data_IF_937166132819
#
_entry.id   IF_937166132819
#
_cell.length_a   1.000
_cell.length_b   1.000
_cell.length_c   1.000
_cell.angle_alpha   90.00
_cell.angle_beta   90.00
_cell.angle_gamma   90.00
#
_symmetry.space_group_name_H-M   'P 1'
#
loop_
_entity.id
_entity.type
_entity.pdbx_description
1 polymer ?
#
# COMPACT_ATOMS: atom_id res chain seq x y z
N UNK A 1 -5.83 23.97 -23.30
CA UNK A 1 -5.37 22.20 -23.31
C UNK A 1 -4.17 22.76 -22.14
N UNK A 2 -4.17 21.74 -21.14
CA UNK A 2 -3.30 21.58 -19.66
C UNK A 2 -2.23 21.10 -20.74
N UNK A 3 -0.70 21.73 -19.79
CA UNK A 3 0.46 20.99 -19.93
C UNK A 3 0.19 19.68 -19.57
N UNK A 4 0.87 19.21 -21.16
CA UNK A 4 1.12 17.22 -20.88
C UNK A 4 2.60 16.91 -20.31
N UNK A 5 3.17 17.58 -19.79
CA UNK A 5 4.59 17.37 -19.55
C UNK A 5 4.63 16.66 -17.89
N UNK A 6 3.30 16.73 -17.20
CA UNK A 6 3.29 16.60 -15.56
C UNK A 6 2.29 15.65 -15.01
N UNK A 7 1.66 14.14 -15.79
CA UNK A 7 1.01 13.77 -15.20
C UNK A 7 1.33 12.82 -13.92
N UNK A 8 2.19 12.81 -13.85
CA UNK A 8 2.90 12.27 -12.34
C UNK A 8 2.76 13.04 -11.06
N UNK A 9 2.56 14.36 -10.95
CA UNK A 9 2.68 15.25 -10.18
C UNK A 9 1.24 15.08 -9.19
N UNK A 10 2.02 15.45 -7.77
CA UNK A 10 0.45 15.47 -7.07
C UNK A 10 0.43 16.61 -6.19
N UNK A 11 0.96 17.71 -6.72
CA UNK A 11 1.13 18.92 -6.45
C UNK A 11 -0.53 19.55 -5.45
N UNK A 12 -0.77 19.81 -4.77
CA UNK A 12 -1.95 20.23 -3.76
C UNK A 12 -2.81 19.13 -3.07
N UNK A 13 -2.22 17.55 -3.43
CA UNK A 13 -2.58 16.59 -2.68
C UNK A 13 -3.26 15.72 -1.59
N UNK A 14 -3.74 15.49 -0.90
CA UNK A 14 -4.03 15.30 0.17
C UNK A 14 -3.34 13.43 -0.03
N UNK A 15 -2.26 13.14 0.33
CA UNK A 15 -1.72 11.39 0.08
C UNK A 15 -1.79 10.78 2.07
N UNK A 16 -2.75 9.74 1.85
CA UNK A 16 -2.71 8.98 3.41
C UNK A 16 -1.69 7.34 2.95
N UNK A 17 -1.12 7.42 4.03
CA UNK A 17 -0.38 6.49 3.50
C UNK A 17 -0.34 5.35 5.26
N UNK A 18 -0.89 4.15 5.23
CA UNK A 18 -1.48 3.54 6.18
C UNK A 18 0.15 2.24 6.19
N UNK A 19 0.50 1.93 7.68
CA UNK A 19 2.04 1.64 7.30
C UNK A 19 3.29 2.25 7.00
N UNK A 20 3.51 3.36 7.23
CA UNK A 20 4.20 4.72 6.67
C UNK A 20 5.21 5.36 6.66
N UNK A 21 5.87 4.42 8.40
CA UNK A 21 6.75 4.23 9.06
C UNK A 21 8.17 3.84 8.50
N UNK A 22 7.64 2.97 7.51
CA UNK A 22 9.13 2.17 7.08
C UNK A 22 8.70 1.33 5.76
N UNK A 23 9.70 0.90 5.13
CA UNK A 23 9.93 -0.14 4.14
C UNK A 23 9.38 0.18 2.74
N UNK A 24 8.13 -0.42 2.52
CA UNK A 24 7.45 0.50 1.05
C UNK A 24 6.33 1.39 1.68
N UNK A 25 5.81 1.09 2.21
CA UNK A 25 4.87 2.64 3.16
C UNK A 25 5.72 3.83 2.95
N UNK A 26 6.70 4.24 3.62
CA UNK A 26 7.64 5.14 3.85
C UNK A 26 8.53 5.48 2.37
N UNK A 27 8.58 4.34 1.48
CA UNK A 27 9.38 4.90 0.29
C UNK A 27 7.76 5.50 -0.74
N UNK A 28 6.70 5.34 -0.49
CA UNK A 28 5.60 5.46 -1.08
C UNK A 28 5.41 6.98 -0.99
N UNK A 29 4.97 7.27 1.21
CA UNK A 29 4.77 8.73 1.41
C UNK A 29 6.00 9.62 0.73
N UNK A 30 7.44 9.15 0.62
CA UNK A 30 8.60 9.91 0.00
C UNK A 30 8.29 10.69 -0.89
N UNK A 31 7.81 9.23 -2.20
CA UNK A 31 7.64 9.24 -3.69
C UNK A 31 6.84 10.78 -3.94
N UNK A 32 5.49 10.61 -2.95
CA UNK A 32 4.71 11.17 -2.97
C UNK A 32 4.79 12.49 -2.60
N UNK A 33 5.36 12.84 -1.37
CA UNK A 33 5.94 14.32 -0.73
C UNK A 33 6.95 14.87 -1.72
N UNK A 34 7.73 13.96 -2.72
CA UNK A 34 8.74 14.32 -3.31
C UNK A 34 7.69 14.99 -4.95
N UNK A 35 6.46 14.50 -5.57
CA UNK A 35 5.61 14.92 -6.47
C UNK A 35 4.71 16.30 -5.83
N UNK A 36 4.93 16.70 -4.60
CA UNK A 36 4.37 17.69 -4.35
C UNK A 36 2.95 17.86 -3.19
N UNK A 37 3.02 16.52 -3.19
CA UNK A 37 1.77 16.62 -2.00
C UNK A 37 1.88 16.60 -0.45
N UNK A 38 1.16 17.18 0.11
CA UNK A 38 0.85 16.50 1.34
C UNK A 38 0.83 15.49 1.61
N UNK A 39 1.42 15.02 2.68
CA UNK A 39 1.69 13.39 3.35
C UNK A 39 0.84 12.87 5.06
N UNK A 40 -0.25 12.12 4.90
CA UNK A 40 -0.49 11.12 6.25
C UNK A 40 0.38 9.95 6.01
N UNK A 41 1.11 9.78 7.23
CA UNK A 41 2.30 8.67 7.27
C UNK A 41 1.06 7.86 8.88
N UNK A 42 0.47 6.70 8.47
CA UNK A 42 -0.32 6.26 9.59
C UNK A 42 0.54 4.78 10.06
N UNK A 43 0.34 4.84 11.03
CA UNK A 43 1.39 3.21 11.79
C UNK A 43 1.02 3.43 13.10
N UNK A 44 1.38 1.83 13.92
CA UNK A 44 0.94 1.13 15.18
C UNK A 44 2.05 2.31 16.14
N UNK A 45 3.34 2.33 15.74
CA UNK A 45 3.69 2.75 16.68
C UNK A 45 4.00 4.54 16.90
N UNK A 46 3.99 5.30 17.85
CA UNK A 46 4.16 6.95 17.90
C UNK A 46 5.65 7.25 17.35
N UNK A 47 6.78 6.59 18.32
CA UNK A 47 7.81 6.97 18.00
C UNK A 47 8.72 6.94 16.61
N UNK A 48 7.93 5.58 16.22
CA UNK A 48 8.08 5.02 14.71
C UNK A 48 7.83 6.25 13.57
N UNK A 49 6.61 6.76 14.11
CA UNK A 49 5.78 7.24 12.79
C UNK A 49 6.23 8.83 12.85
N UNK A 50 6.49 9.37 14.35
CA UNK A 50 7.40 10.65 14.17
C UNK A 50 8.47 10.58 13.50
N UNK A 51 9.58 9.50 13.93
CA UNK A 51 10.86 9.44 13.01
C UNK A 51 10.81 9.32 11.62
N UNK A 52 9.81 8.63 11.23
CA UNK A 52 9.69 8.41 9.94
C UNK A 52 9.09 9.83 9.08
N UNK A 53 8.14 10.67 10.12
CA UNK A 53 8.04 12.17 9.19
C UNK A 53 9.53 12.72 9.50
N UNK A 54 10.12 13.00 10.44
CA UNK A 54 11.49 13.67 10.81
C UNK A 54 12.36 13.59 9.81
N UNK A 55 12.44 12.02 9.40
CA UNK A 55 13.32 11.89 8.41
C UNK A 55 12.69 11.98 6.69
N UNK A 56 11.62 12.01 6.74
CA UNK A 56 10.67 12.56 5.50
C UNK A 56 10.94 13.98 5.45
N UNK A 57 10.62 14.61 6.56
CA UNK A 57 11.10 16.30 6.10
C UNK A 57 12.50 16.58 5.84
N UNK A 58 13.41 16.12 6.28
CA UNK A 58 15.08 16.41 6.01
C UNK A 58 14.85 15.78 4.45
N UNK A 59 14.57 14.30 4.44
CA UNK A 59 14.69 14.63 2.65
C UNK A 59 14.24 15.26 1.50
N UNK A 60 13.07 15.58 1.93
CA UNK A 60 12.02 16.30 0.96
C UNK A 60 11.52 17.76 1.46
N UNK A 61 12.56 18.96 1.13
CA UNK A 61 12.73 20.27 1.90
C UNK A 61 10.83 21.12 1.40
N UNK A 62 10.53 21.99 2.70
CA UNK A 62 9.06 21.98 2.21
C UNK A 62 8.15 21.24 2.31
N UNK A 63 8.27 19.65 2.51
CA UNK A 63 7.06 18.76 2.40
C UNK A 63 6.09 19.15 3.95
N UNK A 64 4.65 18.54 3.48
CA UNK A 64 3.74 18.98 4.32
C UNK A 64 3.95 17.28 5.07
N UNK A 65 3.78 17.24 5.89
CA UNK A 65 4.07 15.88 6.88
C UNK A 65 3.42 15.71 7.95
N UNK A 66 2.03 15.14 8.05
CA UNK A 66 1.30 14.70 9.49
C UNK A 66 1.53 13.15 9.79
N UNK A 67 1.30 13.19 11.10
CA UNK A 67 1.57 11.75 11.34
C UNK A 67 0.12 11.33 12.09
N UNK A 68 0.32 9.79 12.19
CA UNK A 68 -1.35 9.27 13.12
C UNK A 68 -0.97 8.26 13.33
N UNK A 69 -1.53 7.83 15.02
CA UNK A 69 -1.37 6.42 15.49
C UNK A 69 -2.77 5.57 15.36
N UNK A 70 -2.28 4.61 14.44
CA UNK A 70 -4.19 3.34 14.26
C UNK A 70 -3.93 2.07 13.83
N UNK A 71 -4.25 1.23 14.42
CA UNK A 71 -4.50 0.27 14.06
C UNK A 71 -4.80 0.09 13.08
N UNK A 72 -5.03 -0.55 11.95
CA UNK A 72 -5.83 -0.59 10.82
C UNK A 72 -6.86 -1.70 11.03
N UNK A 73 -6.87 -2.92 11.98
CA UNK A 73 -7.05 -3.56 12.72
C UNK A 73 -8.88 -3.25 12.96
N UNK A 74 -8.15 -1.80 13.64
CA UNK A 74 -9.85 -1.48 14.50
C UNK A 74 -10.59 -0.57 13.50
N UNK A 75 -11.76 -0.41 13.51
CA UNK A 75 -12.56 0.33 12.54
C UNK A 75 -12.70 1.52 13.40
N UNK A 76 -13.02 1.48 14.44
CA UNK A 76 -13.02 2.49 15.61
C UNK A 76 -11.95 3.85 15.48
N UNK A 77 -10.59 3.35 15.34
CA UNK A 77 -9.55 3.87 15.18
C UNK A 77 -9.62 4.60 13.67
N UNK A 78 -9.68 3.73 12.87
CA UNK A 78 -9.53 4.23 10.99
C UNK A 78 -10.60 5.31 11.56
N UNK A 79 -11.89 5.13 12.00
CA UNK A 79 -12.96 6.11 11.74
C UNK A 79 -12.23 7.36 12.60
N UNK A 80 -11.88 7.79 13.70
CA UNK A 80 -11.17 9.03 14.56
C UNK A 80 -10.03 9.19 13.59
N UNK A 81 -9.37 8.30 12.53
CA UNK A 81 -8.04 8.52 12.18
C UNK A 81 -8.87 9.79 10.94
N UNK A 82 -9.84 9.00 10.35
CA UNK A 82 -10.37 9.89 8.84
C UNK A 82 -11.58 11.19 9.65
N UNK A 83 -11.74 11.11 10.18
CA UNK A 83 -11.87 12.37 11.39
C UNK A 83 -11.42 13.40 11.53
N UNK A 84 -10.10 12.52 12.19
CA UNK A 84 -9.06 13.78 12.40
C UNK A 84 -8.16 14.55 10.92
N UNK A 85 -8.11 13.50 10.19
CA UNK A 85 -7.55 14.32 9.02
C UNK A 85 -8.04 14.88 8.05
N UNK A 86 -9.89 14.38 8.03
CA UNK A 86 -10.82 15.41 7.42
C UNK A 86 -10.94 17.03 7.93
N UNK A 87 -10.95 16.67 9.70
CA UNK A 87 -10.95 18.28 10.31
C UNK A 87 -9.80 18.93 9.90
N UNK A 88 -8.72 18.41 9.81
CA UNK A 88 -6.87 19.04 9.07
C UNK A 88 -7.37 19.54 7.65
N UNK A 89 -7.37 18.51 7.18
CA UNK A 89 -7.17 18.78 5.44
C UNK A 89 -8.45 18.76 4.64
N UNK A 90 -9.94 19.11 5.30
CA UNK A 90 -11.18 19.08 4.41
C UNK A 90 -10.91 18.01 3.74
N UNK A 91 -10.23 17.13 3.07
CA UNK A 91 -10.78 15.79 2.35
C UNK A 91 -9.32 15.12 2.36
N UNK A 92 -9.71 13.92 1.93
CA UNK A 92 -8.13 13.38 0.98
C UNK A 92 -8.30 12.88 -0.25
N UNK A 93 -7.73 13.17 -1.06
CA UNK A 93 -7.09 12.67 -2.50
C UNK A 93 -7.24 11.38 -2.76
N UNK A 94 -5.99 10.87 -1.78
CA UNK A 94 -5.32 9.66 -2.07
C UNK A 94 -5.22 8.66 -0.98
N UNK A 95 -5.99 7.37 -1.28
CA UNK A 95 -5.43 6.80 -0.23
C UNK A 95 -4.27 5.48 -0.47
N UNK A 96 -3.41 4.51 -0.40
CA UNK A 96 -2.38 4.42 -0.39
C UNK A 96 -2.40 2.77 1.47
N UNK A 97 -3.36 2.14 0.74
CA UNK A 97 -3.46 0.98 1.92
C UNK A 97 -1.99 0.15 2.01
N UNK A 98 -1.47 -0.10 2.62
CA UNK A 98 0.00 -0.78 2.44
C UNK A 98 -0.09 -1.30 4.05
N UNK A 99 -0.79 -0.78 4.99
CA UNK A 99 -0.21 -1.77 6.49
C UNK A 99 -0.44 -2.89 5.80
N UNK A 100 0.56 -3.47 6.47
CA UNK A 100 0.31 -5.06 6.52
C UNK A 100 1.33 -6.40 7.38
N UNK A 101 0.87 -7.07 7.73
CA UNK A 101 2.13 -7.98 8.45
C UNK A 101 1.86 -9.49 7.60
N UNK A 102 3.13 -9.98 7.49
CA UNK A 102 3.50 -11.62 7.29
C UNK A 102 3.66 -12.21 8.40
N UNK A 103 3.00 -13.84 7.65
CA UNK A 103 3.63 -15.06 9.38
C UNK A 103 3.87 -16.32 8.66
N UNK A 104 4.84 -16.77 8.50
CA UNK A 104 4.46 -17.88 7.80
C UNK A 104 4.33 -19.35 8.81
N UNK A 105 3.50 -19.79 8.43
CA UNK A 105 2.91 -21.00 8.89
C UNK A 105 2.27 -22.26 8.29
N UNK A 106 2.76 -23.48 8.83
CA UNK A 106 1.77 -24.44 7.77
C UNK A 106 0.47 -24.69 7.85
N UNK A 107 -0.53 -25.04 6.68
CA UNK A 107 -1.96 -24.52 7.31
C UNK A 107 -2.46 -25.46 8.29
N UNK A 108 -1.31 -26.85 8.52
CA UNK A 108 -2.28 -27.94 9.37
C UNK A 108 -1.56 -27.80 10.96
N UNK A 109 -0.93 -26.39 11.50
CA UNK A 109 -0.97 -26.59 12.48
C UNK A 109 -0.86 -24.96 12.62
N UNK A 110 -1.55 -23.63 11.54
CA UNK A 110 -1.70 -22.44 12.17
C UNK A 110 -3.27 -22.45 12.76
N UNK A 111 -2.98 -21.75 14.32
CA UNK A 111 -4.07 -21.80 14.96
C UNK A 111 -5.22 -20.60 14.18
N UNK A 112 -6.64 -20.51 14.60
CA UNK A 112 -7.58 -19.94 14.50
C UNK A 112 -7.15 -18.13 14.61
N UNK A 113 -6.49 -17.91 15.72
CA UNK A 113 -6.13 -16.58 16.03
C UNK A 113 -4.77 -16.16 15.23
N UNK A 114 -4.04 -16.78 14.71
CA UNK A 114 -3.01 -16.32 13.24
C UNK A 114 -4.07 -16.36 11.83
N UNK A 115 -4.43 -17.17 11.86
CA UNK A 115 -5.37 -17.03 10.45
C UNK A 115 -6.24 -15.63 10.64
N UNK A 116 -6.89 -15.42 11.83
CA UNK A 116 -8.01 -14.60 12.32
C UNK A 116 -7.28 -13.00 11.45
N UNK A 117 -5.64 -13.03 13.02
CA UNK A 117 -5.14 -11.58 12.81
C UNK A 117 -4.37 -11.61 11.61
N UNK A 118 -4.38 -12.54 10.63
CA UNK A 118 -3.34 -12.34 9.37
C UNK A 118 -4.89 -11.79 8.16
N UNK A 119 -6.03 -11.87 9.05
CA UNK A 119 -6.90 -11.48 7.60
C UNK A 119 -7.44 -10.25 8.30
N UNK A 120 -7.67 -10.05 9.48
CA UNK A 120 -7.99 -8.76 9.98
C UNK A 120 -7.35 -7.65 9.69
N UNK A 121 -6.09 -7.73 9.61
CA UNK A 121 -5.01 -6.87 9.37
C UNK A 121 -4.50 -6.69 7.64
N UNK A 122 -4.49 -7.49 6.90
CA UNK A 122 -4.26 -7.30 5.69
C UNK A 122 -5.54 -7.68 4.11
N UNK A 123 -6.89 -7.60 5.25
CA UNK A 123 -7.99 -7.28 4.66
C UNK A 123 -8.92 -6.85 5.01
N UNK A 124 -9.88 -6.78 6.67
CA UNK A 124 -10.26 -6.43 6.76
C UNK A 124 -9.90 -4.69 6.90
N UNK A 125 -8.55 -4.50 7.01
CA UNK A 125 -7.93 -3.10 7.85
C UNK A 125 -7.90 -2.66 6.40
N UNK A 126 -7.79 -3.04 5.24
CA UNK A 126 -7.81 -2.89 3.89
C UNK A 126 -8.78 -2.14 3.42
N UNK A 127 -10.28 -2.81 3.41
CA UNK A 127 -11.70 -2.41 3.66
C UNK A 127 -11.77 -1.97 4.94
N UNK A 128 -11.44 -1.49 5.80
CA UNK A 128 -12.34 -0.45 6.83
C UNK A 128 -11.71 0.84 6.36
N UNK A 129 -10.63 1.19 5.99
CA UNK A 129 -9.48 2.32 5.55
C UNK A 129 -10.29 2.86 4.09
N UNK A 130 -10.19 2.03 2.99
CA UNK A 130 -11.15 2.15 1.81
C UNK A 130 -12.20 2.72 2.26
N UNK A 131 -13.45 1.95 3.05
CA UNK A 131 -14.70 2.81 3.10
C UNK A 131 -14.52 4.60 3.90
N UNK A 132 -14.01 3.97 4.73
CA UNK A 132 -13.53 5.74 5.95
C UNK A 132 -13.05 6.85 5.43
N UNK A 133 -12.26 6.96 4.18
CA UNK A 133 -11.37 7.83 3.08
C UNK A 133 -12.58 7.71 1.67
N UNK A 134 -13.02 6.94 1.18
CA UNK A 134 -13.35 6.46 -0.16
C UNK A 134 -15.09 7.12 0.11
N UNK A 135 -15.66 7.14 1.21
CA UNK A 135 -16.62 7.86 1.14
C UNK A 135 -16.99 9.54 1.11
N UNK A 136 -15.84 10.01 1.34
CA UNK A 136 -15.44 11.39 1.45
C UNK A 136 -14.78 11.41 -0.21
N UNK A 137 -14.47 10.39 -0.69
CA UNK A 137 -14.09 11.10 -2.29
C UNK A 137 -15.29 10.94 -2.70
N UNK A 138 -15.93 10.13 -2.59
CA UNK A 138 -17.44 9.52 -3.72
C UNK A 138 -18.17 11.12 -3.38
N UNK A 139 -18.43 11.67 -2.18
CA UNK A 139 -19.07 12.74 -2.21
C UNK A 139 -18.53 14.07 -2.77
N UNK A 140 -16.99 14.20 -3.34
CA UNK A 140 -16.18 15.07 -3.53
C UNK A 140 -16.31 15.02 -5.08
N UNK A 141 -17.10 13.39 -5.96
CA UNK A 141 -16.47 12.97 -7.50
C UNK A 141 -15.40 12.96 -7.72
N UNK A 142 -14.65 12.83 -6.96
CA UNK A 142 -13.01 12.46 -6.85
C UNK A 142 -12.26 11.44 -6.10
N UNK A 143 -11.27 10.60 -6.30
CA UNK A 143 -10.01 10.29 -5.33
C UNK A 143 -9.52 9.26 -6.00
N UNK A 144 -8.45 8.58 -5.33
CA UNK A 144 -7.60 7.35 -5.64
C UNK A 144 -7.39 7.08 -4.84
N UNK A 145 -7.29 5.22 -4.54
CA UNK A 145 -7.32 4.89 -3.73
C UNK A 145 -6.25 3.59 -4.92
N UNK A 146 -4.97 3.07 -3.74
CA UNK A 146 -4.41 2.09 -4.38
C UNK A 146 -3.75 0.85 -2.97
N UNK A 147 -4.25 -0.20 -3.85
CA UNK A 147 -3.79 -1.02 -2.53
C UNK A 147 -2.94 -1.95 -2.57
N UNK A 148 -2.00 -2.12 -1.67
CA UNK A 148 -0.97 -2.97 -1.72
C UNK A 148 -1.15 -4.42 -1.37
N UNK A 149 -1.72 -5.26 -2.71
CA UNK A 149 -1.18 -6.80 -2.82
C UNK A 149 -0.34 -7.21 -2.07
N UNK A 150 -0.04 -8.30 -3.16
CA UNK A 150 1.35 -9.25 -3.58
C UNK A 150 1.07 -10.16 -4.44
N UNK A 151 1.88 -10.53 -5.67
CA UNK A 151 2.43 -11.69 -5.87
C UNK A 151 1.61 -12.81 -5.46
N UNK A 152 1.89 -12.60 -4.18
CA UNK A 152 0.94 -13.94 -3.60
C UNK A 152 -0.23 -14.23 -3.50
N UNK A 153 -1.25 -13.11 -4.03
CA UNK A 153 -2.26 -13.38 -4.11
C UNK A 153 -2.93 -13.52 -5.39
N UNK A 154 -1.82 -14.02 -6.54
CA UNK A 154 -2.18 -14.49 -8.27
C UNK A 154 -1.32 -15.46 -7.62
N UNK A 155 -0.29 -16.22 -7.09
CA UNK A 155 -0.02 -17.35 -7.53
C UNK A 155 0.80 -18.01 -5.67
N UNK A 156 1.24 -19.11 -5.32
CA UNK A 156 1.45 -19.96 -4.30
C UNK A 156 3.17 -19.72 -4.62
N UNK A 157 3.59 -18.92 -3.45
CA UNK A 157 4.82 -18.79 -2.97
C UNK A 157 5.51 -20.24 -2.66
N UNK A 158 6.93 -20.10 -2.97
CA UNK A 158 7.87 -21.27 -2.55
C UNK A 158 9.29 -21.23 -2.22
N UNK A 159 9.82 -21.27 -1.10
CA UNK A 159 9.39 -22.70 -0.33
C UNK A 159 8.33 -22.07 1.35
N UNK A 160 7.82 -20.79 1.29
CA UNK A 160 7.57 -20.81 2.96
C UNK A 160 5.51 -21.01 2.38
N UNK A 161 5.48 -21.77 3.38
CA UNK A 161 4.14 -21.97 3.87
C UNK A 161 3.50 -20.56 4.55
N UNK A 162 2.36 -19.91 3.87
CA UNK A 162 1.74 -18.89 3.85
C UNK A 162 0.33 -18.70 3.68
N UNK A 163 -0.60 -19.49 3.66
CA UNK A 163 -2.10 -19.78 3.22
C UNK A 163 -2.71 -18.63 3.68
N UNK A 164 -2.77 -17.69 5.03
CA UNK A 164 -3.23 -16.56 5.21
C UNK A 164 -3.03 -15.67 4.77
N UNK A 165 -1.97 -15.75 4.50
CA UNK A 165 -1.52 -14.15 3.52
C UNK A 165 -2.01 -14.25 2.02
N UNK A 166 -1.73 -15.47 1.42
CA UNK A 166 -2.36 -15.43 -0.02
C UNK A 166 -3.28 -15.09 -0.05
N UNK A 167 -4.98 -16.17 1.01
CA UNK A 167 -5.65 -15.68 0.87
C UNK A 167 -6.47 -14.34 1.51
N UNK A 168 -5.53 -13.53 2.29
CA UNK A 168 -6.09 -12.12 2.37
C UNK A 168 -5.29 -11.29 0.99
N UNK A 169 -4.27 -11.99 0.47
CA UNK A 169 -3.52 -10.75 -0.93
C UNK A 169 -4.39 -10.74 -1.70
N UNK A 170 -4.93 -12.22 -2.04
CA UNK A 170 -6.31 -12.27 -3.17
C UNK A 170 -7.38 -11.96 -2.94
N UNK A 171 -7.77 -12.07 -1.39
CA UNK A 171 -8.96 -10.82 -1.07
C UNK A 171 -9.28 -9.17 -1.00
N UNK A 172 -7.82 -8.65 -1.29
CA UNK A 172 -7.27 -7.54 -1.62
C UNK A 172 -7.43 -7.39 -3.40
N UNK A 173 -6.71 -7.82 -3.66
CA UNK A 173 -7.21 -8.46 -5.14
C UNK A 173 -8.80 -7.80 -5.90
N UNK A 174 -9.45 -8.52 -5.15
CA UNK A 174 -10.97 -8.98 -5.54
C UNK A 174 -11.86 -7.43 -4.94
N UNK A 175 -11.04 -7.18 -3.73
CA UNK A 175 -11.83 -5.94 -3.34
C UNK A 175 -11.68 -4.73 -4.33
N UNK A 176 -10.09 -4.46 -4.52
CA UNK A 176 -9.77 -3.75 -5.38
C UNK A 176 -10.96 -3.81 -6.67
N UNK A 177 -10.94 -4.65 -7.21
CA UNK A 177 -12.23 -4.75 -8.69
C UNK A 177 -13.95 -4.31 -7.99
N UNK A 178 -14.04 -5.00 -6.67
CA UNK A 178 -15.50 -4.51 -6.49
C UNK A 178 -15.27 -3.33 -5.84
N UNK A 179 -14.64 -2.31 -4.83
CA UNK A 179 -14.54 -1.35 -5.06
C UNK A 179 -14.42 -0.54 -6.38
N UNK A 180 -13.71 -0.98 -7.43
CA UNK A 180 -13.56 -0.08 -8.61
C UNK A 180 -14.82 0.16 -9.65
N UNK A 181 -15.80 -0.99 -9.38
CA UNK A 181 -16.84 -1.06 -9.96
C UNK A 181 -17.89 -0.14 -9.76
N UNK A 182 -17.79 -0.54 -8.04
CA UNK A 182 -18.58 0.30 -7.73
C UNK A 182 -18.67 1.53 -7.38
N UNK A 183 -17.29 2.43 -7.48
CA UNK A 183 -16.94 4.33 -7.20
C UNK A 183 -16.62 4.62 -8.78
N UNK A 184 -16.48 3.72 -9.59
CA UNK A 184 -15.97 4.52 -10.59
C UNK A 184 -17.07 5.30 -11.11
N UNK A 185 -18.58 5.26 -11.20
CA UNK A 185 -19.30 6.19 -11.48
C UNK A 185 -19.18 7.41 -10.44
N UNK A 186 -18.47 7.32 -9.23
CA UNK A 186 -18.55 8.50 -8.60
C UNK A 186 -17.14 8.87 -8.67
N UNK A 187 -16.18 8.95 -9.76
CA UNK A 187 -14.79 9.66 -9.65
C UNK A 187 -13.99 9.00 -9.17
N UNK A 188 -14.21 8.10 -8.48
CA UNK A 188 -13.27 7.29 -7.53
C UNK A 188 -12.60 5.86 -8.03
N UNK A 189 -11.39 5.57 -8.59
CA UNK A 189 -10.42 4.82 -8.97
C UNK A 189 -9.91 4.11 -8.06
N UNK A 190 -9.81 2.76 -7.81
CA UNK A 190 -9.53 1.81 -7.04
C UNK A 190 -8.75 1.10 -8.39
N UNK A 191 -7.26 0.80 -7.21
CA UNK A 191 -6.39 -0.12 -8.21
C UNK A 191 -5.54 -1.08 -6.92
N UNK A 192 -4.55 -1.80 -7.48
CA UNK A 192 -3.46 -2.53 -6.77
C UNK A 192 -2.51 -2.49 -7.10
N UNK A 193 -1.46 -2.46 -6.46
CA UNK A 193 0.12 -3.16 -6.79
C UNK A 193 0.20 -4.01 -6.10
N UNK A 194 0.65 -5.50 -7.02
CA UNK A 194 0.95 -6.08 -6.52
C UNK A 194 2.62 -6.61 -6.34
N UNK A 195 3.22 -6.18 -5.47
CA UNK A 195 5.05 -6.73 -5.20
C UNK A 195 5.19 -7.99 -5.44
N UNK A 196 6.49 -8.48 -5.88
CA UNK A 196 7.38 -9.27 -5.89
C UNK A 196 7.90 -9.38 -4.69
N UNK A 197 9.01 -10.18 -4.57
CA UNK A 197 10.42 -10.08 -3.75
C UNK A 197 10.75 -8.68 -3.50
N UNK A 198 10.83 -7.65 -2.28
CA UNK A 198 11.27 -6.31 -2.56
C UNK A 198 12.62 -5.98 -1.08
N UNK A 199 13.12 -5.79 -1.32
CA UNK A 199 14.33 -5.54 -0.34
C UNK A 199 13.61 -4.05 0.33
N UNK A 200 13.48 -4.90 2.07
CA UNK A 200 13.00 -4.53 2.78
C UNK A 200 13.76 -4.17 4.27
N UNK A 201 13.46 -3.00 5.17
CA UNK A 201 14.40 -3.71 6.33
C UNK A 201 14.02 -4.97 7.42
N UNK A 202 12.76 -5.37 6.63
CA UNK A 202 11.95 -6.30 7.48
C UNK A 202 12.42 -7.66 6.87
N UNK A 203 12.85 -8.03 5.98
CA UNK A 203 13.60 -9.51 5.07
C UNK A 203 15.10 -9.38 4.72
N UNK A 204 15.53 -7.99 5.17
CA UNK A 204 17.33 -7.71 5.09
C UNK A 204 17.94 -9.06 5.83
N UNK A 205 17.53 -9.52 7.28
CA UNK A 205 18.00 -10.46 7.44
C UNK A 205 18.19 -11.90 6.90
N UNK A 206 17.09 -11.71 5.82
CA UNK A 206 17.02 -13.36 4.96
C UNK A 206 17.84 -12.96 3.38
N UNK A 207 18.01 -12.42 3.38
CA UNK A 207 18.84 -11.40 1.85
C UNK A 207 20.27 -12.41 1.58
N UNK A 208 20.81 -12.89 2.33
CA UNK A 208 21.91 -13.47 2.64
C UNK A 208 21.51 -15.26 2.37
N UNK A 209 20.45 -15.58 2.31
CA UNK A 209 20.00 -16.98 2.84
C UNK A 209 20.26 -17.60 1.17
N UNK A 210 20.43 -19.45 1.48
CA UNK A 210 19.70 -19.83 0.34
C UNK A 210 18.49 -19.83 -0.49
N UNK A 211 17.82 -19.87 0.72
CA UNK A 211 16.40 -19.24 0.37
C UNK A 211 16.23 -18.03 -0.20
N UNK A 212 16.86 -17.68 -0.16
CA UNK A 212 16.69 -15.91 -0.99
C UNK A 212 16.96 -16.09 -2.43
N UNK A 213 18.77 -16.67 -2.30
CA UNK A 213 19.33 -17.07 -3.23
C UNK A 213 18.61 -17.93 -4.32
N UNK A 214 18.05 -19.10 -3.69
CA UNK A 214 17.46 -19.88 -4.56
C UNK A 214 15.94 -20.02 -5.22
N UNK A 215 15.18 -19.44 -4.28
CA UNK A 215 14.11 -19.50 -4.55
C UNK A 215 13.62 -17.79 -4.81
N UNK A 216 13.67 -17.02 -4.15
CA UNK A 216 13.06 -15.33 -4.13
C UNK A 216 14.00 -14.64 -5.61
N UNK A 217 15.57 -15.16 -5.75
CA UNK A 217 16.33 -14.36 -6.41
C UNK A 217 15.92 -15.17 -7.79
N UNK A 218 16.39 -16.51 -7.74
CA UNK A 218 16.95 -17.19 -8.71
C UNK A 218 15.19 -17.65 -9.36
N UNK A 219 13.99 -17.48 -8.78
CA UNK A 219 12.81 -17.62 -9.63
C UNK A 219 12.27 -16.05 -10.18
N UNK A 220 12.77 -14.98 -9.79
CA UNK A 220 13.26 -13.93 -10.72
C UNK A 220 13.54 -13.85 -12.19
N UNK A 221 13.09 -13.11 -12.79
CA UNK A 221 13.64 -13.31 -14.22
C UNK A 221 14.76 -12.22 -14.27
N UNK A 222 14.13 -11.12 -13.58
CA UNK A 222 15.18 -9.84 -13.89
C UNK A 222 16.44 -10.50 -12.53
N UNK A 223 16.67 -11.62 -12.19
CA UNK A 223 17.80 -12.00 -11.23
C UNK A 223 18.22 -11.40 -10.43
N UNK A 224 17.13 -10.29 -9.42
CA UNK A 224 17.23 -9.64 -8.71
C UNK A 224 15.78 -9.45 -7.20
N UNK A 225 16.00 -8.92 -6.31
CA UNK A 225 14.97 -7.86 -5.80
C UNK A 225 14.39 -7.05 -5.98
N UNK A 226 13.23 -6.51 -6.25
CA UNK A 226 13.00 -5.43 -6.17
C UNK A 226 13.47 -4.55 -4.93
N UNK A 227 13.88 -3.11 -5.79
CA UNK A 227 13.34 -1.77 -4.27
C UNK A 227 12.27 -1.43 -3.84
N UNK A 228 12.05 -0.81 -2.73
CA UNK A 228 11.22 0.08 -2.23
C UNK A 228 10.79 0.90 -3.24
N UNK A 229 11.41 1.47 -3.62
CA UNK A 229 11.25 2.98 -5.09
C UNK A 229 10.58 2.65 -6.00
N UNK A 230 11.09 1.06 -6.64
CA UNK A 230 10.83 0.22 -8.06
C UNK A 230 8.92 0.55 -7.45
N UNK A 231 8.68 -0.05 -6.18
CA UNK A 231 6.85 -0.23 -6.21
C UNK A 231 5.98 1.30 -5.66
N UNK A 232 6.96 2.23 -5.13
CA UNK A 232 6.78 3.36 -4.93
C UNK A 232 6.73 4.07 -6.19
N UNK A 233 6.72 3.98 -7.23
CA UNK A 233 6.80 4.77 -8.57
C UNK A 233 5.30 4.35 -9.21
N UNK A 234 5.45 2.89 -8.87
CA UNK A 234 4.62 2.17 -9.77
C UNK A 234 3.07 2.55 -8.95
N UNK A 235 3.23 3.05 -7.75
CA UNK A 235 1.92 3.85 -6.64
C UNK A 235 1.90 4.94 -7.18
N UNK A 236 2.77 5.71 -7.16
CA UNK A 236 2.60 7.22 -8.06
C UNK A 236 1.64 7.38 -8.93
N UNK A 237 2.15 6.41 -10.05
CA UNK A 237 1.55 6.38 -11.01
C UNK A 237 -0.21 6.02 -11.20
N UNK A 238 -0.22 5.29 -10.29
CA UNK A 238 -1.85 5.19 -10.08
C UNK A 238 -2.34 5.72 -9.36
N UNK A 239 -1.84 6.51 -8.49
CA UNK A 239 -2.48 7.68 -7.64
C UNK A 239 -2.60 9.07 -8.33
N UNK A 240 -1.71 9.08 -9.25
CA UNK A 240 -1.92 10.17 -10.65
C UNK A 240 -2.87 10.18 -11.50
N UNK A 241 -2.48 11.30 -12.36
CA UNK A 241 -3.66 11.83 -12.96
C UNK A 241 -3.18 10.91 -14.58
N UNK A 242 -1.67 10.38 -14.39
CA UNK A 242 -1.67 9.59 -15.45
C UNK A 242 -2.28 8.50 -15.59
N UNK A 243 -2.59 7.97 -14.44
CA UNK A 243 -3.83 6.94 -14.37
C UNK A 243 -5.24 7.18 -14.74
N UNK A 244 -5.74 7.95 -15.37
CA UNK A 244 -6.97 8.74 -14.95
C UNK A 244 -7.57 7.75 -15.83
N UNK A 245 -7.73 6.90 -16.80
CA UNK A 245 -8.69 5.78 -17.26
C UNK A 245 -7.69 4.39 -16.63
N UNK A 246 -7.21 4.65 -15.65
CA UNK A 246 -7.19 2.97 -14.89
C UNK A 246 -8.03 2.48 -13.75
N UNK A 247 -8.68 2.12 -13.76
CA UNK A 247 -9.29 1.40 -12.11
C UNK A 247 -10.02 -0.24 -12.20
N UNK A 248 -9.75 -0.78 -11.12
CA UNK A 248 -10.17 -2.09 -10.70
C UNK A 248 -8.32 -2.61 -11.68
N UNK A 249 -7.57 -2.28 -11.80
CA UNK A 249 -6.59 -2.91 -12.30
C UNK A 249 -5.61 -3.65 -10.86
N UNK A 250 -4.57 -4.45 -11.18
CA UNK A 250 -3.91 -5.10 -10.50
C UNK A 250 -2.10 -4.68 -11.40
N UNK A 251 -1.61 -4.27 -11.05
CA UNK A 251 -0.81 -3.58 -11.32
C UNK A 251 0.89 -4.96 -10.69
N UNK A 252 1.50 -5.60 -11.37
CA UNK A 252 2.09 -6.99 -10.92
C UNK A 252 3.54 -5.87 -11.09
N UNK A 253 4.14 -5.97 -9.92
CA UNK A 253 5.95 -5.80 -9.73
C UNK A 253 6.44 -6.41 -9.21
N UNK A 254 7.48 -7.65 -9.95
CA UNK A 254 7.48 -8.54 -9.14
C UNK A 254 8.93 -8.82 -10.12
N UNK A 255 9.37 -8.08 -11.14
CA UNK A 255 10.82 -8.61 -11.60
C UNK A 255 10.74 -9.87 -12.86
N UNK A 256 8.84 -10.00 -13.53
CA UNK A 256 8.45 -11.24 -14.03
C UNK A 256 8.39 -12.49 -13.28
N UNK A 257 8.51 -12.42 -11.61
CA UNK A 257 8.56 -13.79 -11.04
C UNK A 257 7.30 -14.51 -11.07
N UNK A 258 6.13 -14.21 -11.88
CA UNK A 258 4.58 -14.49 -12.20
C UNK A 258 4.34 -14.97 -13.37
N UNK A 259 5.62 -14.87 -14.26
CA UNK A 259 5.22 -15.75 -15.56
C UNK A 259 5.23 -16.87 -15.79
N UNK A 260 5.99 -17.63 -14.68
CA UNK A 260 5.51 -18.79 -15.15
C UNK A 260 5.08 -20.07 -13.30
#
# INVERSE_FOLDING_TARGET
>A
MSDNGNGFRLEERKVVVTGGARGIGYAIARAAARAGAAVALIDLEQASVEEAATKLRSEVNGAEVVTEVCDVSSYEQVSGTGRALEARWGRTDTLVNNAGIAHHAPAETMSVAEWDRMLQVNLSGVFYCSQVFGVPMIAAGSGAIVNIASMSGLIVNRPQPQVAYNVAKAGVIMLTKSLAAEWAPHGVRVNAVAPGYTRTDLIEHLVDTDMCRDYWIGGTPLGRMGSTDEIANSVLFLASDAASFVTGETLVVDGGYTLW
#
